data_IF_777845617286
#
_entry.id   IF_777845617286
#
_cell.length_a   1.000
_cell.length_b   1.000
_cell.length_c   1.000
_cell.angle_alpha   90.00
_cell.angle_beta   90.00
_cell.angle_gamma   90.00
#
_symmetry.space_group_name_H-M   'P 1'
#
loop_
_entity.id
_entity.type
_entity.pdbx_description
1 polymer ?
#
# COMPACT_ATOMS: atom_id res chain seq x y z
N UNK A 1 -13.42 13.87 -11.65
CA UNK A 1 -12.16 13.41 -11.87
C UNK A 1 -12.61 11.62 -11.24
N UNK A 2 -12.09 11.04 -11.75
CA UNK A 2 -11.49 10.00 -10.97
C UNK A 2 -10.53 9.72 -9.69
N UNK A 3 -10.65 9.07 -9.19
CA UNK A 3 -9.60 8.92 -7.75
C UNK A 3 -9.20 8.45 -7.78
N UNK A 4 -9.23 7.38 -8.89
CA UNK A 4 -8.13 6.26 -9.20
C UNK A 4 -7.43 6.16 -10.69
N UNK A 5 -6.66 5.43 -11.10
CA UNK A 5 -6.09 5.57 -12.48
C UNK A 5 -6.51 5.00 -13.41
N UNK A 6 -6.44 5.71 -14.77
CA UNK A 6 -7.61 5.56 -15.87
C UNK A 6 -6.85 3.58 -16.53
N UNK A 7 -7.59 2.91 -16.84
CA UNK A 7 -7.83 1.74 -17.47
C UNK A 7 -7.06 0.86 -16.11
N UNK A 8 -7.37 1.08 -14.88
CA UNK A 8 -6.90 0.18 -13.59
C UNK A 8 -8.36 -0.66 -13.87
N UNK A 9 -9.40 -0.02 -14.03
CA UNK A 9 -10.31 -1.34 -14.20
C UNK A 9 -10.46 -2.53 -15.09
N UNK A 10 -9.89 -1.93 -16.26
CA UNK A 10 -9.73 -3.02 -17.37
C UNK A 10 -8.50 -4.39 -16.74
N UNK A 11 -7.32 -3.15 -16.22
CA UNK A 11 -6.37 -4.45 -15.77
C UNK A 11 -6.92 -5.32 -14.46
N UNK A 12 -7.49 -4.63 -13.71
CA UNK A 12 -8.05 -5.55 -12.49
C UNK A 12 -9.43 -5.98 -12.52
N UNK A 13 -9.90 -6.15 -14.37
CA UNK A 13 -10.76 -6.36 -14.46
C UNK A 13 -12.14 -7.92 -13.75
N UNK A 14 -11.14 -9.01 -13.53
CA UNK A 14 -11.46 -10.32 -13.39
C UNK A 14 -12.39 -9.98 -12.00
N UNK A 15 -13.14 -11.11 -11.61
CA UNK A 15 -13.99 -11.23 -10.87
C UNK A 15 -13.32 -11.19 -9.28
N UNK A 16 -12.33 -11.89 -9.23
CA UNK A 16 -11.52 -12.45 -8.44
C UNK A 16 -10.90 -11.18 -8.22
N UNK A 17 -10.16 -10.34 -8.40
CA UNK A 17 -10.03 -9.05 -7.36
C UNK A 17 -11.46 -7.79 -7.26
N UNK A 18 -12.34 -8.01 -7.39
CA UNK A 18 -13.48 -6.96 -6.62
C UNK A 18 -13.70 -7.91 -5.37
N UNK A 19 -13.69 -6.58 -4.93
CA UNK A 19 -14.01 -6.50 -3.28
C UNK A 19 -15.21 -7.00 -3.02
N UNK A 20 -15.73 -8.12 -2.41
CA UNK A 20 -16.95 -8.02 -1.92
C UNK A 20 -17.70 -7.35 -1.05
N UNK A 21 -16.80 -7.20 0.32
CA UNK A 21 -16.95 -6.48 1.44
C UNK A 21 -16.16 -5.12 2.07
N UNK A 22 -16.15 -3.95 1.48
CA UNK A 22 -15.49 -3.35 1.78
C UNK A 22 -15.69 -2.55 2.97
N UNK A 23 -16.45 -3.46 4.01
CA UNK A 23 -16.40 -2.68 5.63
C UNK A 23 -14.99 -3.25 5.79
N UNK A 24 -14.13 -4.44 5.45
CA UNK A 24 -13.20 -4.79 6.42
C UNK A 24 -12.24 -3.77 6.06
N UNK A 25 -12.34 -3.13 4.65
CA UNK A 25 -10.95 -1.50 4.82
C UNK A 25 -11.23 -0.92 5.59
N UNK A 26 -11.94 -0.06 6.01
CA UNK A 26 -12.68 0.68 7.40
C UNK A 26 -12.50 0.15 8.30
N UNK A 27 -12.46 -0.92 8.65
CA UNK A 27 -12.50 -1.51 9.96
C UNK A 27 -10.85 -1.78 10.41
N UNK A 28 -9.80 -2.05 9.12
CA UNK A 28 -8.46 -2.24 9.08
C UNK A 28 -8.13 -1.16 9.41
N UNK A 29 -8.53 0.18 8.51
CA UNK A 29 -8.18 1.66 9.11
C UNK A 29 -8.27 1.59 10.57
N UNK A 30 -9.19 1.33 11.04
CA UNK A 30 -9.66 1.99 12.20
C UNK A 30 -8.92 1.64 12.99
N UNK A 31 -8.69 -0.44 12.99
CA UNK A 31 -7.50 -1.07 14.36
C UNK A 31 -6.00 -0.19 13.99
N UNK A 32 -5.55 0.16 12.59
CA UNK A 32 -4.77 0.63 12.29
C UNK A 32 -4.36 2.11 13.27
N UNK A 33 -5.27 2.96 13.16
CA UNK A 33 -5.82 3.76 13.79
C UNK A 33 -4.96 5.27 12.55
N UNK A 34 -5.08 5.13 11.62
CA UNK A 34 -5.05 5.74 10.50
C UNK A 34 -6.32 6.47 9.53
N UNK A 35 -5.73 7.93 8.92
CA UNK A 35 -7.16 8.05 7.66
C UNK A 35 -6.36 7.91 6.32
N UNK A 36 -5.87 7.33 5.52
CA UNK A 36 -5.09 7.04 4.71
C UNK A 36 -6.17 7.95 2.86
N UNK A 37 -5.24 8.30 2.35
CA UNK A 37 -6.32 9.28 1.22
C UNK A 37 -7.25 8.51 0.15
N UNK A 38 -8.20 9.64 0.13
CA UNK A 38 -9.57 8.55 -0.95
C UNK A 38 -9.10 7.92 -2.14
N UNK A 39 -7.71 7.99 -2.64
CA UNK A 39 -7.59 7.19 -3.69
C UNK A 39 -6.76 5.76 -2.99
N UNK A 40 -6.52 5.16 -1.74
CA UNK A 40 -6.28 4.30 -1.01
C UNK A 40 -7.45 3.51 -0.62
N UNK A 41 -8.40 4.85 0.13
CA UNK A 41 -9.48 3.89 0.23
C UNK A 41 -10.87 3.25 -0.85
N UNK A 42 -10.62 3.85 -2.07
CA UNK A 42 -11.30 3.69 -3.33
C UNK A 42 -10.72 2.39 -3.63
N UNK A 43 -9.52 2.11 -3.77
CA UNK A 43 -8.47 1.34 -4.28
C UNK A 43 -9.31 0.31 -3.76
N UNK A 44 -8.86 0.07 -2.04
CA UNK A 44 -9.59 -0.82 -1.78
C UNK A 44 -10.80 -1.36 -1.65
N UNK A 45 -11.54 -0.41 -1.35
CA UNK A 45 -12.74 -0.83 -1.67
C UNK A 45 -13.28 -1.05 -2.43
N UNK A 46 -12.79 -1.36 -3.93
CA UNK A 46 -13.34 -1.94 -5.16
C UNK A 46 -12.62 -3.14 -5.35
N UNK A 47 -11.31 -2.85 -4.72
CA UNK A 47 -10.22 -4.12 -5.32
C UNK A 47 -9.85 -4.94 -3.70
N UNK A 48 -9.53 -6.02 -3.91
CA UNK A 48 -9.17 -7.06 -3.34
C UNK A 48 -8.09 -7.90 -3.59
N UNK A 49 -6.74 -7.91 -2.67
CA UNK A 49 -5.66 -8.63 -3.15
C UNK A 49 -5.56 -9.55 -2.87
N UNK A 50 -4.59 -10.26 -2.65
CA UNK A 50 -2.61 -9.79 -3.37
C UNK A 50 -2.88 -9.11 -4.59
N UNK A 51 -2.37 -8.59 -4.67
CA UNK A 51 -1.51 -8.15 -6.48
C UNK A 51 -0.42 -8.53 -6.84
N UNK A 52 0.06 -8.86 -7.76
CA UNK A 52 1.55 -9.14 -8.48
C UNK A 52 1.65 -8.48 -9.90
N UNK A 53 2.17 -7.76 -10.09
CA UNK A 53 2.94 -6.62 -11.60
C UNK A 53 4.02 -7.20 -11.41
N UNK A 54 4.79 -7.00 -12.43
CA UNK A 54 6.43 -7.44 -13.39
C UNK A 54 6.73 -5.96 -12.81
N UNK A 55 6.15 -4.94 -13.36
CA UNK A 55 6.39 -3.55 -13.65
C UNK A 55 7.58 -3.17 -12.36
N UNK A 56 6.86 -3.24 -10.78
CA UNK A 56 6.87 -3.00 -9.93
C UNK A 56 7.39 -4.32 -8.80
N UNK A 57 8.49 -4.52 -9.00
CA UNK A 57 8.84 -6.14 -7.93
C UNK A 57 8.39 -6.58 -6.52
N UNK A 58 7.14 -6.06 -6.52
CA UNK A 58 7.14 -6.01 -4.25
C UNK A 58 5.45 -6.83 -4.85
N UNK A 59 4.94 -7.97 -4.32
CA UNK A 59 3.38 -8.32 -4.32
C UNK A 59 2.64 -7.16 -3.44
N UNK A 60 2.05 -6.65 -4.09
CA UNK A 60 0.98 -5.66 -3.21
C UNK A 60 -0.25 -6.14 -2.40
N UNK A 61 0.17 -5.86 -1.22
CA UNK A 61 -0.81 -6.93 -0.14
C UNK A 61 -2.31 -6.69 -0.37
N UNK A 62 -3.52 -7.05 0.71
CA UNK A 62 -4.50 -6.96 0.74
C UNK A 62 -4.54 -6.06 2.21
N UNK A 63 -5.31 -5.25 2.51
CA UNK A 63 -5.30 -4.47 3.59
C UNK A 63 -5.85 -5.59 4.85
N UNK A 64 -6.74 -6.29 4.59
CA UNK A 64 -7.20 -7.59 5.79
C UNK A 64 -7.30 -8.51 5.46
N UNK A 65 -7.44 -9.13 3.90
CA UNK A 65 -7.99 -10.14 4.08
C UNK A 65 -6.53 -11.16 3.97
N UNK A 66 -6.52 -12.60 4.20
CA UNK A 66 -5.57 -13.46 4.24
C UNK A 66 -4.38 -12.73 5.67
N UNK A 67 -3.82 -13.85 5.74
CA UNK A 67 -3.09 -13.69 7.01
C UNK A 67 -1.94 -12.51 7.23
N UNK A 68 -0.95 -12.62 5.88
CA UNK A 68 -0.26 -12.05 5.36
C UNK A 68 -0.82 -11.07 4.77
N UNK A 69 -0.90 -9.45 5.58
CA UNK A 69 -1.63 -8.74 4.48
C UNK A 69 -1.00 -6.86 5.23
N UNK A 70 -1.64 -6.11 4.43
CA UNK A 70 -0.65 -4.46 5.38
C UNK A 70 -1.33 -4.45 7.09
N UNK A 71 -2.43 -5.14 7.42
CA UNK A 71 -2.47 -4.62 8.84
C UNK A 71 -1.40 -5.63 9.96
N UNK A 72 -1.47 -6.84 8.67
CA UNK A 72 -0.36 -7.57 10.31
C UNK A 72 0.91 -7.32 9.67
N UNK A 73 1.74 -7.02 8.52
CA UNK A 73 2.96 -6.32 8.59
C UNK A 73 3.08 -4.73 9.38
N UNK A 74 2.35 -4.30 8.95
CA UNK A 74 2.06 -3.07 9.45
C UNK A 74 2.09 -2.95 10.98
N UNK A 75 1.94 -3.92 11.69
CA UNK A 75 1.95 -4.27 13.43
C UNK A 75 3.21 -4.88 13.77
N UNK A 76 4.00 -5.14 13.06
CA UNK A 76 4.90 -5.65 12.91
C UNK A 76 6.05 -4.74 13.24
N UNK A 77 5.99 -3.87 12.01
CA UNK A 77 6.81 -3.01 11.70
C UNK A 77 6.83 -2.00 12.73
N UNK A 78 5.67 -1.35 13.12
CA UNK A 78 5.21 -0.74 14.41
C UNK A 78 6.04 -1.19 15.78
N UNK A 79 5.85 -2.60 16.00
CA UNK A 79 6.24 -3.60 16.84
C UNK A 79 8.17 -3.36 16.89
N UNK A 80 8.15 -4.49 16.20
CA UNK A 80 9.73 -4.61 15.74
C UNK A 80 10.96 -3.64 15.90
N UNK A 81 9.89 -2.79 14.52
CA UNK A 81 10.85 -1.48 13.93
C UNK A 81 10.63 -0.06 14.38
N UNK A 82 9.91 0.28 15.04
CA UNK A 82 9.54 1.60 15.73
C UNK A 82 8.73 2.27 14.62
N UNK A 83 7.85 2.07 13.87
CA UNK A 83 7.38 2.97 13.08
C UNK A 83 6.66 3.33 13.17
N UNK A 84 6.42 4.69 12.93
CA UNK A 84 5.50 5.74 13.48
C UNK A 84 4.24 5.44 12.81
N UNK A 85 3.33 5.59 13.38
CA UNK A 85 1.48 5.64 13.57
C UNK A 85 1.34 5.65 12.23
N UNK A 86 1.59 6.60 11.31
CA UNK A 86 1.16 7.07 9.62
C UNK A 86 1.52 6.03 8.92
N UNK A 87 2.63 5.38 9.07
CA UNK A 87 3.19 4.11 7.87
C UNK A 87 2.51 3.82 7.60
N UNK A 88 1.99 2.38 6.56
CA UNK A 88 1.66 1.35 6.32
C UNK A 88 2.76 0.83 5.62
N UNK A 89 2.83 -0.65 6.15
CA UNK A 89 3.51 -1.50 4.92
C UNK A 89 2.43 -2.13 4.12
N UNK A 90 2.75 -1.58 2.58
CA UNK A 90 1.82 -1.83 1.87
C UNK A 90 1.93 -3.43 0.99
N UNK A 91 3.71 -3.76 1.20
CA UNK A 91 3.36 -5.44 0.36
C UNK A 91 4.31 -6.27 0.86
N UNK A 92 5.02 -7.40 0.29
CA UNK A 92 5.31 -8.88 1.25
C UNK A 92 6.89 -8.04 1.11
N UNK A 93 7.20 -8.65 1.57
CA UNK A 93 9.37 -8.69 2.01
C UNK A 93 9.55 -8.86 0.39
N UNK A 94 10.38 -8.32 -0.44
CA UNK A 94 11.54 -8.45 -1.63
C UNK A 94 12.39 -7.88 -1.22
N UNK A 95 13.52 -8.82 -1.66
CA UNK A 95 14.99 -8.71 -1.38
C UNK A 95 15.32 -7.62 -0.14
N UNK A 96 14.55 -8.26 0.95
CA UNK A 96 15.03 -6.96 1.94
C UNK A 96 14.50 -5.63 2.11
N UNK A 97 13.52 -5.73 1.38
CA UNK A 97 12.86 -4.27 1.46
C UNK A 97 11.47 -4.33 1.28
N UNK A 98 10.26 -3.62 1.68
CA UNK A 98 8.94 -3.18 1.59
C UNK A 98 8.35 -2.09 1.09
N UNK A 99 7.30 -1.86 0.45
CA UNK A 99 6.45 -0.78 0.22
C UNK A 99 6.11 -0.57 1.40
N UNK A 100 6.63 1.16 1.42
CA UNK A 100 5.49 1.48 2.60
C UNK A 100 4.51 2.67 2.29
N UNK A 101 3.64 3.02 2.67
CA UNK A 101 2.90 4.21 2.17
C UNK A 101 2.92 5.01 3.59
N UNK A 102 3.03 6.85 3.31
CA UNK A 102 2.68 7.31 4.24
C UNK A 102 1.28 8.09 4.26
N UNK A 103 0.41 8.00 5.07
CA UNK A 103 -1.10 7.81 4.86
C UNK A 103 -1.46 9.45 5.26
N UNK A 104 -0.55 10.24 5.85
CA UNK A 104 -0.24 11.79 5.66
C UNK A 104 -0.05 12.15 4.70
N UNK A 105 0.77 12.12 3.70
CA UNK A 105 1.58 13.04 2.75
C UNK A 105 1.01 12.09 1.40
N UNK A 106 0.44 10.95 1.73
CA UNK A 106 0.14 9.94 0.65
C UNK A 106 1.42 9.27 -0.10
N UNK A 107 2.54 9.60 0.29
CA UNK A 107 3.55 9.39 -0.82
C UNK A 107 4.07 7.52 -0.11
N UNK A 108 5.14 7.03 -1.44
CA UNK A 108 5.49 5.94 -1.21
C UNK A 108 6.30 5.72 -0.89
N UNK A 109 7.10 4.94 -0.58
CA UNK A 109 8.92 4.29 -0.25
C UNK A 109 9.12 3.16 -0.72
N UNK A 110 9.91 2.87 -0.85
CA UNK A 110 10.63 1.56 -1.16
C UNK A 110 11.35 1.93 0.47
N UNK A 111 11.33 0.77 1.18
CA UNK A 111 12.12 0.97 2.34
C UNK A 111 13.26 -0.52 2.79
N UNK A 112 14.36 -0.43 2.38
CA UNK A 112 15.33 -1.89 2.72
C UNK A 112 15.65 -2.02 4.28
N UNK A 113 15.64 -2.20 5.32
CA UNK A 113 16.10 -2.89 6.38
C UNK A 113 17.85 -2.90 6.73
N UNK A 114 18.08 -1.85 5.58
CA UNK A 114 19.93 -1.96 5.79
C UNK A 114 20.23 -0.39 6.39
N UNK A 115 19.23 0.11 6.97
CA UNK A 115 19.14 1.72 7.24
C UNK A 115 18.18 2.66 6.59
N UNK A 116 17.75 2.33 5.69
CA UNK A 116 16.21 2.45 4.93
C UNK A 116 15.37 3.20 5.57
N UNK A 117 14.86 2.15 7.23
CA UNK A 117 13.65 1.91 8.07
C UNK A 117 14.33 3.55 8.69
N UNK A 118 15.54 3.11 9.57
CA UNK A 118 16.13 4.16 9.49
C UNK A 118 15.94 5.85 9.38
N UNK A 119 16.30 5.71 7.94
CA UNK A 119 16.37 7.22 7.04
C UNK A 119 14.49 7.55 6.71
N UNK A 120 13.60 6.43 7.07
CA UNK A 120 12.32 6.72 7.18
C UNK A 120 11.89 7.44 8.29
N UNK A 121 12.63 6.80 9.22
CA UNK A 121 11.28 7.21 10.33
C UNK A 121 11.97 8.88 10.90
N UNK A 122 13.82 9.27 10.19
CA UNK A 122 13.93 10.64 10.45
C UNK A 122 13.52 11.42 9.96
N UNK A 123 12.74 10.94 8.41
CA UNK A 123 12.03 11.98 7.35
C UNK A 123 12.82 12.22 6.62
N UNK A 124 14.15 11.81 5.99
CA UNK A 124 15.02 11.59 5.55
C UNK A 124 15.44 10.79 4.10
N UNK A 125 14.52 9.50 4.69
CA UNK A 125 13.97 8.79 3.02
C UNK A 125 13.60 9.64 1.80
N UNK A 126 13.72 10.05 0.40
CA UNK A 126 13.28 9.70 -0.33
C UNK A 126 12.34 9.11 -0.83
N UNK A 127 11.17 9.61 -1.15
CA UNK A 127 9.95 9.22 -1.81
C UNK A 127 10.21 8.31 -2.98
N UNK A 128 9.70 7.00 -3.33
CA UNK A 128 9.72 6.89 -4.48
C UNK A 128 8.82 7.23 -5.43
N UNK A 129 7.51 7.41 -4.73
CA UNK A 129 6.29 7.71 -5.47
C UNK A 129 5.44 9.37 -4.69
N UNK A 130 5.13 10.08 -4.96
CA UNK A 130 5.14 11.26 -5.12
C UNK A 130 3.22 11.26 -4.28
N UNK A 131 2.68 10.15 -5.14
CA UNK A 131 1.34 9.59 -4.18
C UNK A 131 0.85 8.20 -4.18
N UNK A 132 -0.01 7.69 -4.01
CA UNK A 132 -0.18 6.57 -3.92
C UNK A 132 -1.14 5.93 -5.41
N UNK A 133 -1.42 7.39 -6.04
CA UNK A 133 -2.11 7.69 -6.83
C UNK A 133 -0.93 6.87 -8.23
N UNK A 134 0.19 7.81 -7.98
CA UNK A 134 0.98 7.77 -8.81
C UNK A 134 1.72 6.30 -8.66
N UNK A 135 1.89 5.77 -7.55
CA UNK A 135 2.19 4.00 -7.26
C UNK A 135 1.37 3.27 -7.86
N UNK A 136 -0.05 3.46 -8.08
CA UNK A 136 -0.92 2.54 -8.72
C UNK A 136 -0.57 2.98 -10.17
N UNK A 137 -0.50 4.20 -10.66
CA UNK A 137 0.22 3.89 -12.07
C UNK A 137 0.96 3.64 -12.88
N UNK A 138 2.48 3.52 -12.05
CA UNK A 138 3.42 2.96 -11.93
C UNK A 138 3.51 1.15 -11.81
N UNK A 139 2.64 0.80 -11.00
CA UNK A 139 2.46 -0.80 -10.33
C UNK A 139 1.57 -1.37 -11.52
N UNK A 140 0.32 -0.89 -11.79
CA UNK A 140 -0.55 -1.81 -13.14
C UNK A 140 -0.01 -1.19 -14.17
N UNK A 141 1.10 -0.23 -14.21
CA UNK A 141 1.17 0.30 -15.42
C UNK A 141 0.02 0.69 -16.64
N UNK A 142 -0.83 1.71 -15.77
CA UNK A 142 -1.79 2.88 -16.45
C UNK A 142 -1.39 3.88 -17.11
N UNK A 143 -1.37 3.38 -18.26
CA UNK A 143 -0.97 4.50 -19.46
C UNK A 143 -2.17 5.55 -19.88
N UNK A 144 -1.90 7.29 -19.51
CA UNK A 144 -3.02 8.20 -19.91
C UNK A 144 -2.98 8.14 -21.36
#
# INVERSE_FOLDING_TARGET
MSVLPEGLDEVLREELYKREDSILVQDALIRLGVNASDTFQEFYNQYAGPFWEEHVPFELLDIADEENNIESYTLISRKEHGFPKQYLVISEMSANAVLVLDTVTDKVYIVNFEGGDELLIKGELKESWLSFFDFLKAYFNCVQ
#
